data_IF_191477600471
#
_entry.id   IF_191477600471
#
_cell.length_a   1.000
_cell.length_b   1.000
_cell.length_c   1.000
_cell.angle_alpha   90.00
_cell.angle_beta   90.00
_cell.angle_gamma   90.00
#
_symmetry.space_group_name_H-M   'P 1'
#
loop_
_entity.id
_entity.type
_entity.pdbx_description
1 polymer ?
#
# COMPACT_ATOMS: atom_id res chain seq x y z
N UNK A 1 3.62 56.06 -30.38
CA UNK A 1 4.23 55.65 -29.07
C UNK A 1 4.44 53.95 -29.03
N UNK A 2 5.98 53.83 -28.62
CA UNK A 2 6.85 52.31 -29.09
C UNK A 2 7.12 52.10 -27.56
N UNK A 3 5.52 51.41 -26.94
CA UNK A 3 6.32 50.27 -25.51
C UNK A 3 7.48 49.49 -26.14
N UNK A 4 8.20 48.98 -25.30
CA UNK A 4 9.28 48.18 -25.56
C UNK A 4 9.18 47.58 -24.00
N UNK A 5 9.83 46.48 -23.87
CA UNK A 5 9.30 45.42 -22.68
C UNK A 5 9.92 45.39 -21.26
N UNK A 6 9.49 45.26 -20.25
CA UNK A 6 10.25 44.90 -19.22
C UNK A 6 9.47 43.55 -18.31
N UNK A 7 10.48 41.87 -18.57
CA UNK A 7 10.22 41.68 -17.47
C UNK A 7 10.81 40.27 -17.55
N UNK A 8 12.18 40.19 -16.59
CA UNK A 8 12.95 39.59 -16.00
C UNK A 8 13.76 37.93 -16.93
N UNK A 9 14.87 38.14 -17.30
CA UNK A 9 15.28 36.80 -17.65
C UNK A 9 16.04 36.29 -16.36
N UNK A 10 15.88 35.13 -15.56
CA UNK A 10 16.22 34.28 -14.76
C UNK A 10 17.74 34.06 -15.48
N UNK A 11 18.43 34.59 -14.47
CA UNK A 11 19.95 34.02 -14.38
C UNK A 11 19.63 32.21 -13.52
N UNK A 12 20.30 31.57 -14.42
CA UNK A 12 20.59 30.64 -14.21
C UNK A 12 21.98 30.54 -13.60
N UNK A 13 22.33 30.45 -12.45
CA UNK A 13 23.84 30.18 -12.24
C UNK A 13 23.89 28.79 -12.34
N UNK A 14 24.78 28.68 -13.64
CA UNK A 14 25.65 26.97 -13.51
C UNK A 14 26.68 28.03 -12.66
N UNK A 15 27.32 27.30 -11.61
CA UNK A 15 28.96 27.24 -11.00
C UNK A 15 29.54 26.42 -12.10
N UNK A 16 29.88 26.43 -13.03
CA UNK A 16 31.41 26.04 -13.69
C UNK A 16 32.28 26.82 -13.68
N UNK A 17 33.26 25.64 -12.47
CA UNK A 17 34.32 26.04 -12.25
C UNK A 17 35.36 25.35 -13.41
N UNK A 18 35.86 25.99 -14.55
CA UNK A 18 36.96 25.46 -15.19
C UNK A 18 38.68 25.35 -14.19
N UNK A 19 39.11 24.53 -14.05
CA UNK A 19 40.23 25.02 -13.35
C UNK A 19 41.02 24.50 -15.16
N UNK A 20 41.93 25.00 -15.44
CA UNK A 20 43.09 24.85 -16.20
C UNK A 20 44.00 24.48 -16.10
N UNK A 21 44.78 23.40 -15.75
CA UNK A 21 46.03 23.00 -15.69
C UNK A 21 46.65 22.52 -17.14
N UNK A 22 47.30 22.86 -16.95
CA UNK A 22 48.18 23.03 -18.71
C UNK A 22 48.69 21.94 -19.05
N UNK A 23 48.08 21.95 -20.38
CA UNK A 23 49.32 20.24 -21.63
C UNK A 23 48.51 19.08 -21.01
N UNK A 24 47.41 19.14 -21.85
CA UNK A 24 47.28 17.49 -22.44
C UNK A 24 46.48 16.39 -22.05
N UNK A 25 45.30 16.84 -20.89
CA UNK A 25 44.19 15.65 -20.74
C UNK A 25 42.89 16.09 -19.84
N UNK A 26 42.17 16.34 -21.00
CA UNK A 26 40.80 16.65 -20.77
C UNK A 26 40.10 15.44 -20.32
N UNK A 27 39.92 15.00 -19.48
CA UNK A 27 39.18 13.81 -18.18
C UNK A 27 37.55 14.60 -17.45
N UNK A 28 37.06 13.87 -18.00
CA UNK A 28 35.77 14.19 -16.37
C UNK A 28 36.21 14.32 -15.26
N UNK A 29 36.47 14.60 -14.37
CA UNK A 29 36.39 14.98 -13.46
C UNK A 29 35.13 14.08 -12.91
N UNK A 30 35.01 13.85 -12.21
CA UNK A 30 34.06 13.24 -11.12
C UNK A 30 34.25 13.43 -10.06
N UNK A 31 33.46 14.41 -9.55
CA UNK A 31 33.38 15.33 -8.48
C UNK A 31 32.43 14.16 -7.67
N UNK A 32 32.95 12.91 -6.72
CA UNK A 32 31.96 12.56 -5.45
C UNK A 32 31.20 13.47 -5.34
N UNK A 33 29.80 13.05 -5.28
CA UNK A 33 28.96 14.09 -4.57
C UNK A 33 29.08 14.53 -3.02
N UNK A 34 28.79 15.58 -2.54
CA UNK A 34 29.30 16.12 -1.59
C UNK A 34 29.16 14.99 -0.27
N UNK A 35 29.90 14.67 0.37
CA UNK A 35 30.13 13.69 1.68
C UNK A 35 28.64 14.10 2.21
N UNK A 36 27.93 13.15 2.73
CA UNK A 36 27.20 13.06 3.71
C UNK A 36 26.51 14.79 4.56
N UNK A 37 25.82 15.03 3.79
CA UNK A 37 24.71 15.54 4.76
C UNK A 37 24.45 14.65 5.23
N UNK A 38 24.26 14.17 6.49
CA UNK A 38 23.59 13.09 7.51
C UNK A 38 22.01 13.26 7.11
N UNK A 39 21.70 12.21 6.73
CA UNK A 39 20.01 11.76 6.04
C UNK A 39 19.42 12.57 7.51
N UNK A 40 18.46 13.02 7.46
CA UNK A 40 17.49 13.41 9.02
C UNK A 40 17.20 12.39 9.32
N UNK A 41 17.07 11.80 10.89
CA UNK A 41 16.41 11.00 11.16
C UNK A 41 15.26 11.08 10.67
N UNK A 42 14.30 9.58 10.79
CA UNK A 42 13.00 9.61 10.77
C UNK A 42 12.77 10.21 12.31
N UNK A 43 11.18 9.99 12.81
CA UNK A 43 11.06 10.14 13.94
C UNK A 43 10.26 9.66 14.30
N UNK A 44 9.79 9.55 15.82
CA UNK A 44 9.16 8.65 16.77
C UNK A 44 8.14 9.31 17.73
N UNK A 45 7.25 9.96 17.70
CA UNK A 45 6.32 10.59 18.93
C UNK A 45 4.87 10.34 19.01
N UNK A 46 4.16 10.14 20.44
CA UNK A 46 2.98 10.07 20.46
C UNK A 46 2.38 11.65 20.61
N UNK A 47 1.12 11.65 19.20
CA UNK A 47 1.05 12.53 18.75
C UNK A 47 -0.70 12.20 19.26
N UNK A 48 -1.33 13.10 20.47
CA UNK A 48 -2.84 12.75 20.78
C UNK A 48 -3.14 11.03 21.59
N UNK A 49 -3.72 10.84 20.84
CA UNK A 49 -3.77 8.59 20.97
C UNK A 49 -2.92 7.90 19.95
N UNK A 50 -2.28 8.71 19.12
CA UNK A 50 -1.59 7.95 18.32
C UNK A 50 0.00 7.62 18.82
N UNK A 51 0.70 6.54 17.96
CA UNK A 51 1.94 6.46 17.87
C UNK A 51 2.11 7.41 16.37
N UNK A 52 2.83 8.12 16.51
CA UNK A 52 3.30 8.85 15.08
C UNK A 52 4.58 8.15 14.66
N UNK A 53 5.17 7.42 13.70
CA UNK A 53 6.61 7.57 12.58
C UNK A 53 6.24 8.20 11.57
N UNK A 54 7.77 9.07 11.19
CA UNK A 54 7.69 9.46 10.31
C UNK A 54 9.28 9.78 9.45
N UNK A 55 8.93 8.31 8.43
CA UNK A 55 10.34 8.65 7.88
C UNK A 55 11.26 10.13 7.23
N UNK A 56 12.37 10.24 6.88
CA UNK A 56 12.75 11.44 6.30
C UNK A 56 12.94 11.49 4.92
N UNK A 57 12.64 12.00 4.07
CA UNK A 57 12.65 11.91 2.67
C UNK A 57 13.59 11.87 2.30
N UNK A 58 12.95 10.62 1.47
CA UNK A 58 14.13 9.98 0.26
C UNK A 58 14.99 8.90 0.83
N UNK A 59 14.25 8.44 2.28
CA UNK A 59 15.22 7.32 3.02
C UNK A 59 14.43 5.79 2.56
N UNK A 60 15.14 4.92 2.64
CA UNK A 60 14.78 3.38 2.44
C UNK A 60 14.96 2.73 3.84
N UNK A 61 13.55 2.48 3.57
CA UNK A 61 13.07 1.93 5.39
C UNK A 61 12.62 0.34 5.68
N UNK A 62 13.62 -0.13 6.64
CA UNK A 62 13.45 -1.60 6.93
C UNK A 62 12.94 -1.42 8.30
N UNK A 63 11.49 -1.59 8.45
CA UNK A 63 10.65 -1.15 9.74
C UNK A 63 9.92 -2.22 10.15
N UNK A 64 10.43 -2.73 11.24
CA UNK A 64 9.80 -3.57 12.24
C UNK A 64 9.23 -2.85 13.17
N UNK A 65 7.54 -2.70 13.13
CA UNK A 65 6.70 -2.35 14.25
C UNK A 65 6.21 -3.93 15.05
N UNK A 66 6.52 -3.78 16.52
CA UNK A 66 5.56 -4.75 17.15
C UNK A 66 4.82 -4.51 18.16
N UNK A 67 3.53 -4.58 18.07
CA UNK A 67 2.61 -4.19 19.39
C UNK A 67 2.45 -4.78 20.10
N UNK A 68 2.51 -4.80 21.87
CA UNK A 68 1.98 -5.34 22.50
C UNK A 68 1.27 -4.90 23.94
N UNK A 69 0.98 -5.68 24.87
CA UNK A 69 -0.09 -5.35 25.78
C UNK A 69 -0.11 -6.03 26.87
N UNK A 70 0.17 -5.09 28.24
CA UNK A 70 0.37 -5.14 29.93
C UNK A 70 -0.62 -4.86 30.59
N UNK A 71 -1.47 -5.28 31.00
CA UNK A 71 -2.28 -4.66 31.40
C UNK A 71 -3.03 -3.30 30.75
N UNK A 72 -2.98 -2.29 31.31
CA UNK A 72 -3.71 -0.93 30.74
C UNK A 72 -2.72 -0.36 29.62
N UNK A 73 -1.72 -0.85 29.41
CA UNK A 73 -0.16 -0.41 28.55
C UNK A 73 -0.26 -0.81 27.13
N UNK A 74 -0.49 -0.05 26.13
CA UNK A 74 0.27 -0.64 24.56
C UNK A 74 1.35 0.10 24.42
N UNK A 75 2.23 -0.93 24.26
CA UNK A 75 3.54 -0.74 23.85
C UNK A 75 4.01 -0.79 22.39
N UNK A 76 4.41 -0.02 21.84
CA UNK A 76 5.13 0.30 20.27
C UNK A 76 6.67 0.45 20.29
N UNK A 77 7.06 -1.35 19.86
CA UNK A 77 8.27 -1.18 19.45
C UNK A 77 8.92 -1.21 18.28
N UNK A 78 9.03 0.38 17.80
CA UNK A 78 9.53 0.30 16.09
C UNK A 78 11.01 0.22 15.90
N UNK A 79 11.27 -0.68 15.29
CA UNK A 79 13.18 -0.79 14.56
C UNK A 79 13.04 -0.50 13.28
N UNK A 80 14.24 -0.15 13.03
CA UNK A 80 14.51 0.57 11.29
C UNK A 80 16.04 0.31 11.13
N UNK A 81 16.73 0.28 10.04
CA UNK A 81 17.38 0.34 9.39
C UNK A 81 18.42 1.94 9.69
N UNK A 82 17.20 2.89 9.57
CA UNK A 82 17.83 4.44 9.61
C UNK A 82 17.89 4.65 11.05
N UNK A 83 18.29 5.98 11.31
CA UNK A 83 18.75 6.89 12.61
C UNK A 83 16.84 7.16 12.88
N UNK A 84 16.38 6.80 14.09
CA UNK A 84 14.98 6.94 14.45
C UNK A 84 15.27 8.74 15.33
N UNK A 85 14.71 9.25 15.36
CA UNK A 85 14.92 10.36 16.71
C UNK A 85 13.92 9.98 17.31
N UNK A 86 13.98 10.41 18.57
CA UNK A 86 12.88 10.08 19.46
C UNK A 86 11.98 11.57 20.09
N UNK A 87 10.89 11.22 19.62
CA UNK A 87 9.93 12.64 20.54
C UNK A 87 9.69 12.41 21.09
N UNK A 88 8.30 13.77 22.00
CA UNK A 88 7.35 13.35 23.03
C UNK A 88 7.22 12.01 23.43
N UNK A 89 6.74 11.77 24.90
CA UNK A 89 6.33 10.19 24.76
C UNK A 89 7.20 9.13 24.13
N UNK A 90 7.95 9.33 23.32
CA UNK A 90 8.81 7.83 22.87
C UNK A 90 10.07 8.04 23.67
N UNK A 91 11.11 6.99 23.82
CA UNK A 91 12.38 6.47 24.53
C UNK A 91 13.23 5.34 23.50
N UNK A 92 14.63 5.46 23.56
CA UNK A 92 15.58 5.13 23.32
C UNK A 92 15.64 3.29 24.22
N UNK A 93 15.20 2.04 24.01
CA UNK A 93 15.28 0.98 25.45
C UNK A 93 16.65 1.51 25.33
N UNK A 94 18.00 1.20 25.08
CA UNK A 94 19.03 1.65 24.65
C UNK A 94 19.71 3.00 24.24
N UNK A 95 20.56 3.58 24.84
CA UNK A 95 21.31 4.96 24.74
C UNK A 95 21.91 4.92 23.44
N UNK A 96 22.48 3.57 22.93
CA UNK A 96 22.91 3.49 21.92
C UNK A 96 22.23 2.51 20.68
N UNK A 97 21.55 2.75 21.07
CA UNK A 97 20.55 2.00 19.74
C UNK A 97 19.32 3.05 19.38
N UNK A 98 20.11 3.52 18.07
CA UNK A 98 19.20 4.73 17.94
C UNK A 98 18.31 4.34 16.75
N UNK A 99 18.38 2.81 16.45
CA UNK A 99 17.10 2.74 15.48
C UNK A 99 15.78 2.19 16.09
N UNK A 100 15.77 1.80 17.21
CA UNK A 100 15.05 1.01 17.84
C UNK A 100 14.35 2.20 19.10
N UNK A 101 13.23 2.64 19.02
CA UNK A 101 12.14 3.08 19.53
C UNK A 101 10.89 2.53 20.44
N UNK A 102 11.08 3.22 21.66
CA UNK A 102 9.74 2.87 22.21
C UNK A 102 8.63 3.37 22.51
N UNK A 103 6.95 3.38 22.74
CA UNK A 103 6.23 4.56 22.45
C UNK A 103 5.17 3.36 23.89
N UNK A 104 4.74 4.08 24.94
CA UNK A 104 3.62 3.34 25.28
C UNK A 104 2.39 4.41 25.92
N UNK A 105 1.70 4.16 25.50
CA UNK A 105 0.23 4.77 25.43
C UNK A 105 0.07 3.75 26.79
N UNK A 106 -0.72 4.18 27.57
CA UNK A 106 -1.76 4.13 28.72
C UNK A 106 -3.40 3.92 28.23
N UNK A 107 -4.14 3.01 27.81
CA UNK A 107 -5.72 2.55 27.28
C UNK A 107 -6.63 2.43 28.52
N UNK A 108 -7.42 3.14 28.41
CA UNK A 108 -8.84 2.88 29.70
C UNK A 108 -10.05 1.58 28.80
N UNK A 109 -10.22 0.44 29.39
CA UNK A 109 -10.97 -0.41 28.80
C UNK A 109 -12.69 0.15 28.45
N UNK A 110 -12.90 1.41 28.60
CA UNK A 110 -14.32 1.78 28.03
C UNK A 110 -14.19 2.72 26.80
N UNK A 111 -12.83 3.47 26.55
CA UNK A 111 -12.27 4.14 25.60
C UNK A 111 -12.41 3.69 23.63
N UNK A 112 -13.19 4.21 23.27
CA UNK A 112 -12.80 4.08 21.90
C UNK A 112 -12.78 5.55 21.41
N UNK A 113 -12.38 5.32 20.14
CA UNK A 113 -10.80 4.69 19.42
C UNK A 113 -10.19 4.23 20.54
N UNK A 114 -9.22 3.00 20.67
CA UNK A 114 -8.15 2.45 21.06
C UNK A 114 -6.83 3.22 20.77
N UNK A 115 -5.98 3.40 21.10
CA UNK A 115 -4.93 3.81 20.69
C UNK A 115 -4.37 3.49 19.47
N UNK A 116 -3.90 4.38 18.28
CA UNK A 116 -3.63 4.13 16.60
C UNK A 116 -2.36 4.49 16.48
N UNK A 117 -1.66 3.17 16.05
CA UNK A 117 -0.57 3.73 14.80
C UNK A 117 -0.23 4.47 13.31
N UNK A 118 0.33 5.71 13.72
CA UNK A 118 0.14 6.11 11.97
C UNK A 118 1.76 5.92 11.71
N UNK A 119 1.89 5.31 10.13
CA UNK A 119 3.13 5.11 10.25
C UNK A 119 2.80 6.02 8.62
N UNK A 120 3.95 6.52 8.50
CA UNK A 120 4.24 7.08 6.64
C UNK A 120 6.12 7.21 6.52
N UNK A 121 6.19 6.46 5.55
CA UNK A 121 7.34 5.59 5.00
C UNK A 121 7.61 6.83 4.06
N UNK A 122 6.95 7.27 3.09
CA UNK A 122 7.20 8.23 2.48
C UNK A 122 7.46 7.95 0.68
N UNK A 123 8.94 8.65 0.49
CA UNK A 123 9.70 7.85 -0.63
C UNK A 123 10.76 6.97 -0.63
N UNK A 124 10.86 6.22 -1.19
CA UNK A 124 11.54 4.44 -0.80
C UNK A 124 11.04 3.63 -1.09
N UNK A 125 11.97 2.63 -1.43
CA UNK A 125 11.44 1.31 -1.55
C UNK A 125 11.27 0.76 -0.49
N UNK A 126 10.46 1.16 0.49
CA UNK A 126 10.22 0.26 1.76
C UNK A 126 9.77 -0.72 1.84
N UNK A 127 10.22 -1.14 3.61
CA UNK A 127 9.87 -2.51 3.82
C UNK A 127 8.96 -2.55 5.24
N UNK A 128 7.84 -2.53 5.23
CA UNK A 128 7.34 -2.83 6.72
C UNK A 128 6.61 -3.68 7.16
N UNK A 129 6.87 -4.08 8.30
CA UNK A 129 6.43 -5.96 9.20
C UNK A 129 5.81 -5.00 10.15
N UNK A 130 4.37 -5.27 10.14
CA UNK A 130 3.71 -4.79 11.48
C UNK A 130 2.76 -6.28 11.78
N UNK A 131 3.51 -6.15 13.14
CA UNK A 131 2.99 -7.77 14.69
C UNK A 131 2.24 -7.42 15.10
N UNK A 132 1.11 -7.35 15.09
CA UNK A 132 0.23 -6.76 16.36
C UNK A 132 0.32 -8.20 17.23
N UNK A 133 0.92 -8.34 18.14
CA UNK A 133 0.75 -9.11 19.73
C UNK A 133 -0.11 -8.87 20.39
N UNK A 134 -1.15 -8.15 20.61
CA UNK A 134 -2.16 -7.75 21.61
C UNK A 134 -3.58 -8.91 21.34
N UNK A 135 -4.08 -8.85 22.45
CA UNK A 135 -5.28 -10.13 22.21
C UNK A 135 -6.30 -9.58 21.79
N UNK A 136 -6.11 -7.46 21.03
CA UNK A 136 -7.60 -7.09 20.97
C UNK A 136 -7.45 -7.40 19.41
N UNK A 137 -8.72 -7.39 19.43
CA UNK A 137 -9.68 -7.40 17.51
C UNK A 137 -9.90 -5.60 17.76
N UNK A 138 -8.88 -4.91 16.17
CA UNK A 138 -9.33 -3.61 16.69
C UNK A 138 -8.50 -2.82 16.86
N UNK A 139 -6.85 -3.36 16.83
CA UNK A 139 -6.09 -2.08 17.04
C UNK A 139 -5.45 -1.15 15.82
N UNK A 140 -6.23 -0.27 15.81
CA UNK A 140 -6.23 0.44 14.34
C UNK A 140 -5.19 1.20 13.96
N UNK A 141 -3.95 0.46 12.92
CA UNK A 141 -3.11 1.44 12.34
C UNK A 141 -3.13 1.96 10.89
N UNK A 142 -3.04 2.78 10.79
CA UNK A 142 -3.13 3.99 9.29
C UNK A 142 -1.42 3.77 8.95
N UNK A 143 -1.72 3.31 7.87
CA UNK A 143 0.14 2.78 6.94
C UNK A 143 -0.06 3.13 5.60
N UNK A 144 1.18 4.60 5.42
CA UNK A 144 1.30 4.94 4.25
C UNK A 144 2.39 4.60 3.95
N UNK A 145 2.58 4.02 2.93
CA UNK A 145 4.05 3.52 2.72
C UNK A 145 4.32 4.27 1.80
N UNK A 146 4.38 5.49 0.21
CA UNK A 146 4.16 6.84 0.20
C UNK A 146 4.94 6.02 -1.38
N UNK A 147 5.91 6.83 -1.83
CA UNK A 147 6.21 6.47 -3.24
C UNK A 147 7.45 6.29 -3.57
N UNK A 148 7.28 4.57 -4.08
CA UNK A 148 8.06 3.97 -4.70
C UNK A 148 7.88 2.32 -4.72
N UNK A 149 8.73 1.22 -4.53
CA UNK A 149 8.28 -0.16 -5.16
C UNK A 149 8.05 -0.80 -3.12
N UNK A 150 7.15 -0.88 -2.57
CA UNK A 150 7.30 -1.17 -0.77
C UNK A 150 7.01 -2.28 -0.87
N UNK A 151 6.72 -2.81 -0.02
CA UNK A 151 6.39 -4.37 0.75
C UNK A 151 6.20 -3.90 2.47
N UNK A 152 4.53 -4.20 2.22
CA UNK A 152 3.79 -4.36 3.49
C UNK A 152 3.59 -5.74 3.83
N UNK A 153 3.84 -6.51 5.27
CA UNK A 153 3.30 -7.56 5.78
C UNK A 153 2.50 -6.94 7.32
N UNK A 154 0.84 -7.51 7.16
CA UNK A 154 0.49 -7.53 8.37
C UNK A 154 0.19 -9.09 9.12
N UNK A 155 0.92 -9.10 10.62
CA UNK A 155 0.93 -10.50 10.98
C UNK A 155 0.85 -10.35 12.67
N UNK A 156 -0.13 -11.05 12.87
CA UNK A 156 -0.94 -11.47 14.50
C UNK A 156 -1.90 -11.16 14.55
N UNK A 157 -2.85 -10.27 15.79
CA UNK A 157 -4.38 -9.78 15.86
C UNK A 157 -4.48 -8.66 15.11
N UNK A 158 -3.87 -8.00 13.16
CA UNK A 158 -4.49 -7.01 13.05
C UNK A 158 -5.94 -7.35 12.47
N UNK A 159 -7.18 -6.35 12.80
CA UNK A 159 -7.72 -5.70 12.43
C UNK A 159 -8.01 -4.49 12.44
N UNK A 160 -8.49 -4.12 10.78
CA UNK A 160 -9.34 -2.70 11.00
C UNK A 160 -8.25 -1.77 10.30
N UNK A 161 -7.20 -2.37 10.16
CA UNK A 161 -6.51 -1.39 9.65
C UNK A 161 -6.45 -0.34 8.26
N UNK A 162 -6.06 0.73 8.24
CA UNK A 162 -5.83 1.10 6.49
C UNK A 162 -4.31 1.40 6.44
N UNK A 163 -4.51 0.80 5.16
CA UNK A 163 -3.45 0.63 4.15
C UNK A 163 -3.07 1.32 2.94
N UNK A 164 -2.53 2.39 2.49
CA UNK A 164 -1.67 2.95 1.36
C UNK A 164 -0.77 2.36 0.95
N UNK A 165 -0.24 1.97 -0.27
CA UNK A 165 0.81 1.76 -1.10
C UNK A 165 1.45 2.74 -1.54
N UNK A 166 0.62 3.96 -2.32
CA UNK A 166 1.22 4.89 -2.93
C UNK A 166 1.22 4.90 -3.85
N UNK A 167 2.50 5.39 -4.38
CA UNK A 167 3.01 5.24 -6.28
C UNK A 167 4.26 4.31 -6.54
N UNK A 168 3.59 3.48 -7.07
CA UNK A 168 4.80 2.57 -8.01
C UNK A 168 4.39 1.00 -7.53
N UNK A 169 4.95 -0.24 -8.01
CA UNK A 169 4.12 -1.60 -8.03
C UNK A 169 4.67 -2.06 -6.54
N UNK A 170 3.58 -2.34 -5.71
CA UNK A 170 3.71 -2.42 -4.60
C UNK A 170 3.21 -3.80 -4.01
N UNK A 171 3.74 -4.35 -2.87
CA UNK A 171 3.01 -5.44 -2.78
C UNK A 171 2.88 -5.54 -1.25
N UNK A 172 1.65 -5.49 -1.01
CA UNK A 172 0.66 -5.72 0.41
C UNK A 172 0.28 -6.89 0.66
N UNK A 173 0.91 -7.44 1.77
CA UNK A 173 0.21 -8.42 2.73
C UNK A 173 -0.58 -8.12 3.52
N UNK A 174 -2.24 -7.77 3.80
CA UNK A 174 -2.88 -7.28 4.99
C UNK A 174 -3.79 -8.56 5.77
N UNK A 175 -3.76 -8.16 6.69
CA UNK A 175 -5.15 -8.84 7.61
C UNK A 175 -6.59 -8.81 7.46
N UNK A 176 -6.97 -9.50 8.21
CA UNK A 176 -8.71 -9.34 8.29
C UNK A 176 -9.01 -7.66 8.32
N UNK A 177 -10.12 -7.70 7.63
CA UNK A 177 -10.91 -6.28 8.08
C UNK A 177 -10.58 -4.80 7.90
N UNK A 178 -9.06 -5.02 7.09
CA UNK A 178 -8.31 -4.10 6.39
C UNK A 178 -9.07 -3.48 5.10
N UNK A 179 -8.59 -2.08 5.04
CA UNK A 179 -9.03 -1.24 4.04
C UNK A 179 -7.44 -1.15 3.26
N UNK A 180 -7.24 -1.49 2.23
CA UNK A 180 -6.11 -1.38 1.10
C UNK A 180 -6.31 -1.04 -0.09
N UNK A 181 -5.87 -0.28 -0.16
CA UNK A 181 -5.36 0.50 -1.02
C UNK A 181 -4.11 0.32 -2.22
N UNK A 182 -3.64 -0.12 -3.50
CA UNK A 182 -2.65 -0.03 -4.04
C UNK A 182 -2.08 0.96 -4.51
N UNK A 183 -2.62 1.97 -5.39
CA UNK A 183 -2.43 3.21 -5.60
C UNK A 183 -2.14 3.31 -6.95
N UNK A 184 -0.88 4.27 -7.46
CA UNK A 184 -0.08 4.13 -8.65
C UNK A 184 0.73 3.12 -9.18
N UNK A 185 0.57 2.49 -9.87
CA UNK A 185 1.53 0.86 -10.20
C UNK A 185 0.98 -0.35 -10.24
N UNK A 186 1.81 -1.13 -10.75
CA UNK A 186 0.90 -2.53 -10.83
C UNK A 186 1.30 -3.27 -9.34
N UNK A 187 0.31 -3.16 -9.02
CA UNK A 187 0.22 -3.46 -7.27
C UNK A 187 -0.19 -5.08 -7.28
N UNK A 188 0.61 -5.77 -5.99
CA UNK A 188 -0.01 -7.22 -5.90
C UNK A 188 -0.14 -7.00 -4.27
N UNK A 189 -1.67 -7.21 -4.29
CA UNK A 189 -2.41 -7.26 -2.53
C UNK A 189 -3.07 -8.37 -2.22
N UNK A 190 -2.41 -8.96 -1.20
CA UNK A 190 -3.12 -10.33 -0.41
C UNK A 190 -3.74 -9.85 0.53
N UNK A 191 -5.14 -10.25 0.10
CA UNK A 191 -6.65 -9.66 1.19
C UNK A 191 -6.89 -10.55 1.73
N UNK A 192 -6.97 -10.46 3.60
CA UNK A 192 -7.59 -11.66 4.56
C UNK A 192 -9.26 -11.31 4.74
N UNK A 193 -9.47 -12.53 4.98
CA UNK A 193 -10.92 -11.88 5.75
C UNK A 193 -11.82 -10.84 5.94
N UNK A 194 -13.04 -10.04 5.34
CA UNK A 194 -13.49 -8.92 5.34
C UNK A 194 -12.74 -7.67 5.06
N UNK A 195 -11.85 -7.90 4.17
CA UNK A 195 -11.04 -7.03 3.60
C UNK A 195 -11.55 -6.27 2.44
N UNK A 196 -11.29 -4.64 2.29
CA UNK A 196 -11.90 -3.96 1.29
C UNK A 196 -10.51 -3.56 0.32
N UNK A 197 -10.60 -4.42 -0.72
CA UNK A 197 -9.01 -3.91 -1.61
C UNK A 197 -9.20 -3.01 -3.09
N UNK A 198 -8.90 -2.07 -3.24
CA UNK A 198 -8.59 -1.11 -4.44
C UNK A 198 -7.21 -1.59 -4.88
N UNK A 199 -7.04 -1.88 -6.47
CA UNK A 199 -5.70 -2.11 -7.02
C UNK A 199 -4.98 -0.44 -7.41
N UNK A 200 -6.59 -0.16 -7.87
CA UNK A 200 -5.80 1.53 -8.25
C UNK A 200 -5.87 1.90 -10.06
N UNK A 201 -4.31 2.55 -10.40
CA UNK A 201 -3.71 2.97 -11.62
C UNK A 201 -2.78 1.99 -11.82
N UNK A 202 -2.91 0.77 -12.53
CA UNK A 202 -2.40 0.20 -13.26
C UNK A 202 -2.56 -1.36 -13.75
N UNK A 203 -1.41 -1.96 -14.02
CA UNK A 203 -2.26 -4.00 -14.01
C UNK A 203 -2.09 -4.41 -12.57
N UNK A 204 -2.97 -4.29 -12.11
CA UNK A 204 -2.74 -5.10 -10.43
C UNK A 204 -3.21 -6.59 -10.51
N UNK A 205 -2.57 -7.15 -9.30
CA UNK A 205 -2.89 -8.63 -9.02
C UNK A 205 -3.27 -8.74 -7.63
N UNK A 206 -4.84 -9.11 -7.78
CA UNK A 206 -5.54 -9.11 -6.10
C UNK A 206 -5.96 -10.42 -5.62
N UNK A 207 -5.46 -11.10 -4.40
CA UNK A 207 -5.68 -12.14 -3.89
C UNK A 207 -6.64 -11.97 -2.85
N UNK A 208 -7.92 -12.46 -2.55
CA UNK A 208 -9.03 -12.23 -1.73
C UNK A 208 -8.97 -13.32 -1.28
N UNK A 209 -8.36 -13.50 -0.54
CA UNK A 209 -8.31 -14.77 0.40
C UNK A 209 -9.27 -15.53 1.63
N UNK A 210 -10.39 -14.58 1.87
CA UNK A 210 -11.87 -14.87 2.77
C UNK A 210 -12.69 -14.30 2.54
N UNK A 211 -12.98 -14.64 3.84
CA UNK A 211 -15.24 -14.41 3.42
C UNK A 211 -15.50 -13.10 3.19
N UNK A 212 -16.37 -12.71 2.64
CA UNK A 212 -16.98 -11.26 2.53
C UNK A 212 -16.30 -10.66 1.92
N UNK A 213 -15.21 -10.54 1.30
CA UNK A 213 -14.51 -9.33 1.04
C UNK A 213 -14.80 -8.78 -0.39
N UNK A 214 -14.20 -7.28 -0.44
CA UNK A 214 -14.93 -6.54 -1.64
C UNK A 214 -13.70 -6.17 -1.82
N UNK A 215 -13.33 -6.43 -3.59
CA UNK A 215 -12.49 -6.05 -4.65
C UNK A 215 -12.82 -5.25 -5.92
N UNK A 216 -12.02 -4.12 -5.84
CA UNK A 216 -12.00 -3.78 -7.30
C UNK A 216 -10.44 -3.28 -7.83
N UNK A 217 -10.23 -3.97 -9.02
CA UNK A 217 -8.99 -4.10 -9.63
C UNK A 217 -8.74 -2.21 -10.24
N UNK A 218 -10.21 -1.64 -10.70
CA UNK A 218 -9.57 -0.23 -10.99
C UNK A 218 -9.27 0.47 -12.42
N UNK A 219 -8.58 0.57 -12.74
CA UNK A 219 -7.52 1.45 -14.45
C UNK A 219 -6.80 0.47 -14.96
N UNK A 220 -6.67 -0.19 -15.51
CA UNK A 220 -6.06 -1.17 -15.89
C UNK A 220 -6.39 -2.61 -16.30
N UNK A 221 -5.38 -3.69 -16.79
CA UNK A 221 -5.92 -5.16 -17.47
C UNK A 221 -5.34 -5.88 -15.86
N UNK A 222 -5.98 -5.93 -14.81
CA UNK A 222 -6.21 -6.29 -13.59
C UNK A 222 -6.55 -8.23 -13.54
N UNK A 223 -6.07 -8.79 -12.58
CA UNK A 223 -5.72 -10.08 -12.31
C UNK A 223 -6.26 -10.13 -10.67
N UNK A 224 -7.92 -11.12 -10.77
CA UNK A 224 -8.42 -11.14 -9.28
C UNK A 224 -8.55 -12.39 -9.32
N UNK A 225 -7.95 -12.79 -8.16
CA UNK A 225 -8.74 -14.11 -7.38
C UNK A 225 -9.02 -14.30 -6.36
N UNK A 226 -10.67 -14.69 -6.59
CA UNK A 226 -11.13 -14.58 -5.52
C UNK A 226 -11.05 -16.32 -4.71
N UNK A 227 -11.30 -16.45 -3.74
CA UNK A 227 -11.01 -17.53 -2.66
C UNK A 227 -11.82 -18.43 -2.11
N UNK A 228 -12.52 -18.61 -0.94
CA UNK A 228 -13.48 -19.89 -0.56
C UNK A 228 -14.25 -18.45 -0.27
N UNK A 229 -16.01 -18.85 -0.25
CA UNK A 229 -16.80 -18.18 0.21
C UNK A 229 -17.36 -17.17 -0.86
N UNK A 230 -18.05 -16.45 -0.69
CA UNK A 230 -19.20 -15.69 -1.03
C UNK A 230 -18.00 -14.58 -1.30
N UNK A 231 -17.47 -13.76 -2.31
CA UNK A 231 -16.61 -13.20 -2.76
C UNK A 231 -17.72 -11.85 -3.86
N UNK A 232 -16.86 -10.37 -3.71
CA UNK A 232 -17.64 -9.30 -4.17
C UNK A 232 -16.84 -8.72 -5.10
N UNK A 233 -16.38 -8.83 -6.54
CA UNK A 233 -15.23 -8.78 -7.36
C UNK A 233 -15.34 -7.63 -8.37
N UNK A 234 -14.44 -6.86 -8.76
CA UNK A 234 -14.99 -6.09 -9.70
C UNK A 234 -13.47 -5.88 -10.48
N UNK A 235 -13.43 -5.63 -11.79
CA UNK A 235 -12.26 -5.85 -12.39
C UNK A 235 -12.15 -4.09 -12.62
N UNK A 236 -13.54 -3.72 -13.33
CA UNK A 236 -12.97 -2.12 -13.28
C UNK A 236 -12.40 -1.36 -14.64
N UNK A 237 -11.90 -0.46 -14.92
CA UNK A 237 -11.73 -0.15 -16.62
C UNK A 237 -10.71 -0.97 -16.91
N UNK A 238 -10.73 -0.72 -18.06
CA UNK A 238 -9.58 -2.00 -19.22
C UNK A 238 -9.88 -3.67 -18.96
N UNK A 239 -9.61 -4.50 -19.72
CA UNK A 239 -9.47 -6.00 -20.11
C UNK A 239 -8.65 -6.26 -18.80
N UNK A 240 -10.01 -6.89 -18.13
CA UNK A 240 -9.68 -7.86 -16.66
C UNK A 240 -9.92 -9.49 -17.00
N UNK A 241 -9.00 -9.70 -15.89
CA UNK A 241 -9.53 -11.23 -15.36
C UNK A 241 -9.62 -11.35 -14.33
N UNK A 242 -10.86 -12.18 -13.73
CA UNK A 242 -11.77 -12.79 -12.55
C UNK A 242 -11.79 -13.60 -12.70
N UNK A 243 -11.60 -14.11 -11.07
CA UNK A 243 -12.03 -15.74 -10.91
C UNK A 243 -12.36 -15.85 -9.55
N UNK A 244 -13.42 -16.69 -9.66
CA UNK A 244 -14.26 -16.26 -8.68
C UNK A 244 -13.64 -17.21 -7.56
N UNK A 245 -13.85 -18.35 -7.45
CA UNK A 245 -13.11 -19.40 -6.94
C UNK A 245 -14.27 -20.51 -6.31
N UNK A 246 -13.85 -20.83 -4.83
CA UNK A 246 -15.09 -21.27 -4.05
C UNK A 246 -16.55 -20.53 -4.06
N UNK A 247 -17.46 -20.61 -3.98
CA UNK A 247 -18.32 -19.83 -3.00
C UNK A 247 -19.60 -19.49 -3.94
N UNK A 248 -20.62 -18.90 -4.01
CA UNK A 248 -21.42 -17.87 -4.47
C UNK A 248 -20.89 -16.67 -5.02
N UNK A 249 -20.23 -16.37 -5.74
CA UNK A 249 -19.44 -15.17 -5.84
C UNK A 249 -20.47 -14.01 -7.07
N UNK A 250 -20.39 -13.05 -6.46
CA UNK A 250 -20.48 -11.71 -7.42
C UNK A 250 -19.27 -11.24 -8.17
N UNK A 251 -19.17 -11.69 -9.92
CA UNK A 251 -18.40 -11.00 -10.56
C UNK A 251 -18.88 -9.92 -11.35
N UNK A 252 -17.76 -8.60 -11.68
CA UNK A 252 -18.49 -7.49 -12.48
C UNK A 252 -16.85 -7.30 -13.26
N UNK A 253 -17.21 -7.20 -14.43
CA UNK A 253 -16.26 -6.96 -15.44
C UNK A 253 -15.72 -5.70 -15.51
N UNK A 254 -16.68 -5.02 -15.77
CA UNK A 254 -16.73 -3.35 -15.52
C UNK A 254 -16.71 -3.31 -17.70
N UNK A 255 -15.78 -2.13 -17.65
CA UNK A 255 -15.41 -1.52 -19.20
C UNK A 255 -14.32 -2.68 -20.02
N UNK A 256 -14.36 -2.87 -21.03
CA UNK A 256 -13.18 -3.53 -21.05
C UNK A 256 -14.00 -5.10 -22.18
N UNK A 257 -12.68 -5.72 -22.45
CA UNK A 257 -12.86 -6.94 -23.13
C UNK A 257 -12.20 -7.84 -22.13
N UNK A 258 -13.81 -8.27 -21.45
CA UNK A 258 -13.07 -8.78 -19.66
C UNK A 258 -13.40 -10.69 -19.83
N UNK A 259 -12.66 -10.92 -19.42
CA UNK A 259 -12.79 -13.02 -18.65
C UNK A 259 -12.78 -13.01 -18.03
N UNK A 260 -13.96 -13.36 -17.27
CA UNK A 260 -14.61 -13.98 -15.92
C UNK A 260 -15.31 -15.60 -15.83
N UNK A 261 -14.62 -16.07 -14.25
CA UNK A 261 -14.86 -17.29 -14.68
C UNK A 261 -15.29 -17.50 -13.13
N UNK A 262 -16.38 -18.11 -12.76
CA UNK A 262 -17.45 -18.30 -11.45
C UNK A 262 -16.78 -19.28 -10.66
N UNK A 263 -16.26 -20.35 -11.62
CA UNK A 263 -15.80 -21.43 -10.80
C UNK A 263 -16.22 -22.59 -10.46
N UNK A 264 -16.68 -23.22 -8.82
CA UNK A 264 -17.27 -23.21 -8.26
C UNK A 264 -18.53 -23.20 -6.93
N UNK A 265 -19.58 -23.34 -6.89
CA UNK A 265 -20.42 -22.96 -6.42
C UNK A 265 -21.97 -22.31 -7.44
N UNK A 266 -22.88 -21.74 -6.49
CA UNK A 266 -23.82 -21.03 -7.28
C UNK A 266 -23.79 -19.16 -7.86
N UNK A 267 -23.29 -18.89 -9.34
CA UNK A 267 -22.54 -17.64 -9.30
C UNK A 267 -23.00 -16.70 -10.23
N UNK A 268 -23.35 -15.26 -9.85
CA UNK A 268 -23.61 -14.18 -10.83
C UNK A 268 -22.41 -13.63 -11.61
N UNK A 269 -22.86 -13.42 -12.83
CA UNK A 269 -21.53 -12.53 -13.70
C UNK A 269 -22.25 -12.47 -14.36
N UNK A 270 -21.42 -10.68 -14.16
CA UNK A 270 -21.73 -9.56 -15.14
C UNK A 270 -20.70 -9.56 -16.10
N UNK A 271 -20.47 -9.49 -17.22
CA UNK A 271 -19.57 -8.87 -18.39
C UNK A 271 -19.64 -7.36 -18.30
N UNK A 272 -20.48 -6.61 -18.31
CA UNK A 272 -20.57 -5.41 -18.16
C UNK A 272 -20.86 -4.88 -19.36
N UNK A 273 -19.45 -3.52 -20.02
CA UNK A 273 -19.48 -3.11 -21.21
C UNK A 273 -18.47 -3.83 -22.20
N UNK A 274 -18.13 -4.31 -23.02
CA UNK A 274 -17.42 -5.21 -24.09
C UNK A 274 -17.60 -6.32 -24.64
N UNK A 275 -16.73 -6.90 -25.38
CA UNK A 275 -16.77 -8.17 -25.59
C UNK A 275 -16.26 -9.13 -24.69
N UNK A 276 -17.28 -9.79 -23.56
CA UNK A 276 -16.63 -10.53 -22.70
C UNK A 276 -17.03 -11.64 -22.73
N UNK A 277 -16.21 -12.86 -22.19
CA UNK A 277 -15.95 -13.94 -21.96
C UNK A 277 -16.66 -14.45 -20.45
N UNK A 278 -17.71 -15.17 -20.54
CA UNK A 278 -18.22 -15.39 -19.44
C UNK A 278 -18.12 -16.88 -18.52
N UNK A 279 -17.82 -17.94 -17.97
CA UNK A 279 -17.93 -18.69 -17.54
C UNK A 279 -18.70 -19.37 -16.75
N UNK A 280 -19.71 -19.87 -16.21
CA UNK A 280 -20.53 -20.02 -14.65
C UNK A 280 -19.00 -20.94 -14.29
N UNK A 281 -19.19 -22.10 -14.70
CA UNK A 281 -18.36 -23.37 -13.85
C UNK A 281 -19.68 -24.35 -13.63
N UNK A 282 -18.84 -25.09 -12.21
CA UNK A 282 -19.93 -25.77 -12.08
C UNK A 282 -20.90 -25.19 -10.32
N UNK A 283 -22.18 -25.09 -10.74
CA UNK A 283 -23.38 -24.59 -9.72
C UNK A 283 -24.61 -24.27 -10.70
N UNK A 284 -25.42 -23.57 -9.87
CA UNK A 284 -26.32 -23.04 -10.93
C UNK A 284 -26.31 -21.53 -11.23
N UNK A 285 -25.44 -20.82 -12.09
CA UNK A 285 -25.09 -19.81 -12.42
C UNK A 285 -25.65 -18.80 -12.91
N UNK A 286 -25.87 -17.70 -12.97
CA UNK A 286 -26.63 -16.25 -13.55
C UNK A 286 -25.24 -15.33 -14.12
N UNK A 287 -25.50 -15.44 -15.36
CA UNK A 287 -24.20 -14.97 -16.67
C UNK A 287 -25.07 -13.81 -17.46
N UNK A 288 -24.54 -12.98 -17.50
CA UNK A 288 -24.82 -11.54 -18.46
C UNK A 288 -23.66 -10.98 -18.61
N UNK A 289 -23.32 -11.05 -19.87
CA UNK A 289 -22.62 -10.25 -20.82
C UNK A 289 -22.67 -8.68 -20.71
N UNK A 290 -23.96 -8.17 -20.77
CA UNK A 290 -24.37 -6.78 -21.31
C UNK A 290 -24.08 -6.64 -22.16
N UNK A 291 -23.92 -5.17 -22.81
CA UNK A 291 -23.76 -5.02 -24.10
C UNK A 291 -22.89 -5.15 -25.37
N UNK A 292 -22.36 -6.01 -26.47
CA UNK A 292 -21.25 -5.95 -26.77
C UNK A 292 -21.56 -7.24 -27.62
N UNK A 293 -20.26 -8.27 -27.86
CA UNK A 293 -20.46 -9.54 -28.52
C UNK A 293 -19.73 -10.34 -27.54
N UNK A 294 -20.37 -11.28 -26.96
CA UNK A 294 -20.12 -11.62 -25.45
C UNK A 294 -20.16 -13.29 -25.85
N UNK A 295 -19.23 -14.48 -25.28
CA UNK A 295 -19.17 -15.69 -25.29
C UNK A 295 -19.68 -16.13 -23.79
N UNK A 296 -20.85 -16.75 -23.67
CA UNK A 296 -21.16 -17.11 -22.76
C UNK A 296 -21.18 -18.83 -22.53
N UNK A 297 -20.68 -19.48 -21.03
CA UNK A 297 -20.53 -20.91 -21.06
C UNK A 297 -20.92 -21.19 -19.90
N UNK A 298 -21.65 -22.39 -19.64
CA UNK A 298 -22.41 -22.61 -18.53
C UNK A 298 -21.99 -24.22 -18.59
N UNK A 299 -21.66 -25.32 -17.74
CA UNK A 299 -21.27 -26.96 -17.91
C UNK A 299 -22.34 -27.47 -17.23
#
# INVERSE_FOLDING_TARGET
MHSRPISRRTLRAASAVMLVVGAGLTGPVLLAGTAGAATSPATAAIDGRAVAYTAAPGQTNDVTVTASKDGADITYVIDDVVTIGAGDGCSYPSSTDQTQITCTITTVDSQDPYASLELSLGDGNDVLTYDNQTDETYNFASIDMGDGKDTLTETGGVQGNGVTGGAGDDNLSVGPVTVVLGGDGNDTIDAADGTVAQGGIGNDTIHSRGEDSAVDGGAGRDLIYGGADRQSLSGGDDNDTIRGGDGSDYLYGGKGDDVLYGEAGDDTIYGNSGNDKLYGGAGTDTLSGGPGTNVVHQD
#
